data_IF_416907147854
#
_entry.id   IF_416907147854
#
_cell.length_a   1.000
_cell.length_b   1.000
_cell.length_c   1.000
_cell.angle_alpha   90.00
_cell.angle_beta   90.00
_cell.angle_gamma   90.00
#
_symmetry.space_group_name_H-M   'P 1'
#
loop_
_entity.id
_entity.type
_entity.pdbx_description
1 polymer ?
#
# COMPACT_ATOMS: atom_id res chain seq x y z
N UNK A 1 1.01 -14.80 19.30
CA UNK A 1 1.24 -15.61 18.05
C UNK A 1 0.97 -15.55 16.92
N UNK A 2 -0.89 -15.89 16.85
CA UNK A 2 -1.79 -15.63 15.59
C UNK A 2 -1.60 -14.17 15.31
N UNK A 3 -1.68 -13.15 16.00
CA UNK A 3 -1.74 -11.35 15.42
C UNK A 3 -0.15 -11.38 14.75
N UNK A 4 0.70 -12.14 15.14
CA UNK A 4 2.14 -11.63 14.32
C UNK A 4 2.21 -12.74 12.75
N UNK A 5 1.82 -13.70 13.08
CA UNK A 5 1.23 -14.63 11.94
C UNK A 5 0.15 -14.07 10.53
N UNK A 6 -0.80 -13.69 10.89
CA UNK A 6 -1.69 -12.71 10.48
C UNK A 6 -1.24 -11.70 9.10
N UNK A 7 -0.57 -10.51 10.38
CA UNK A 7 0.15 -9.60 9.91
C UNK A 7 1.04 -10.13 9.15
N UNK A 8 2.25 -10.79 8.99
CA UNK A 8 3.29 -11.34 7.90
C UNK A 8 2.63 -11.73 6.89
N UNK A 9 1.64 -12.55 7.02
CA UNK A 9 1.38 -13.24 5.82
C UNK A 9 0.23 -11.97 4.89
N UNK A 10 -0.56 -11.03 5.58
CA UNK A 10 -0.86 -9.97 4.86
C UNK A 10 0.01 -9.15 4.57
N UNK A 11 1.42 -8.68 4.90
CA UNK A 11 2.34 -7.84 5.32
C UNK A 11 2.98 -8.40 3.20
N UNK A 12 3.34 -9.39 3.46
CA UNK A 12 3.86 -10.37 2.63
C UNK A 12 2.95 -10.34 1.10
N UNK A 13 2.07 -10.39 1.49
CA UNK A 13 0.79 -10.17 0.12
C UNK A 13 0.88 -9.06 -0.52
N UNK A 14 0.84 -8.10 0.40
CA UNK A 14 0.75 -6.53 -0.59
C UNK A 14 2.11 -6.43 -0.83
N UNK A 15 3.07 -5.87 0.27
CA UNK A 15 4.33 -5.69 -0.18
C UNK A 15 4.42 -6.71 -1.91
N UNK A 16 4.44 -7.91 -1.67
CA UNK A 16 4.71 -8.87 -3.06
C UNK A 16 3.95 -8.47 -4.53
N UNK A 17 2.20 -7.77 -3.98
CA UNK A 17 0.96 -6.69 -5.09
C UNK A 17 2.05 -5.12 -5.62
N UNK A 18 2.66 -5.43 -4.54
CA UNK A 18 3.52 -3.50 -4.28
C UNK A 18 4.62 -3.72 -5.30
N UNK A 19 5.14 -4.41 -5.22
CA UNK A 19 6.62 -5.01 -6.03
C UNK A 19 6.11 -5.34 -7.29
N UNK A 20 5.07 -6.09 -7.65
CA UNK A 20 4.56 -6.29 -9.11
C UNK A 20 4.75 -5.03 -9.71
N UNK A 21 4.21 -3.51 -9.43
CA UNK A 21 4.42 -2.37 -10.04
C UNK A 21 5.87 -2.16 -10.94
N UNK A 22 7.00 -3.06 -10.45
CA UNK A 22 8.31 -2.86 -11.31
C UNK A 22 8.02 -2.96 -12.50
N UNK A 23 7.27 -3.69 -12.89
CA UNK A 23 6.45 -4.07 -14.08
C UNK A 23 6.24 -2.96 -15.58
N UNK A 24 6.16 -1.84 -14.63
CA UNK A 24 5.23 -0.48 -15.18
C UNK A 24 6.07 0.06 -15.66
N UNK A 25 7.61 0.00 -15.69
CA UNK A 25 8.94 0.18 -15.80
C UNK A 25 9.06 0.00 -16.96
N UNK A 26 9.07 -1.46 -17.55
CA UNK A 26 8.77 -1.96 -18.63
C UNK A 26 8.66 -1.68 -19.93
N UNK A 27 7.84 -0.38 -20.03
CA UNK A 27 7.15 0.05 -20.75
C UNK A 27 6.42 -0.62 -22.21
N UNK A 28 6.05 -2.07 -21.81
CA UNK A 28 5.12 -3.00 -22.78
C UNK A 28 4.20 -2.52 -23.25
N UNK A 29 3.33 -2.79 -24.20
CA UNK A 29 2.07 -2.84 -24.91
C UNK A 29 1.41 -2.78 -24.01
N UNK A 30 1.20 -3.79 -23.00
CA UNK A 30 0.24 -4.52 -22.31
C UNK A 30 0.37 -3.27 -21.12
N UNK A 31 1.09 -2.65 -20.95
CA UNK A 31 1.13 -1.66 -19.50
C UNK A 31 0.87 -0.61 -19.80
N UNK A 32 1.37 -0.18 -21.11
CA UNK A 32 1.22 1.28 -21.79
C UNK A 32 -0.30 1.73 -21.62
N UNK A 33 -0.89 0.45 -22.34
CA UNK A 33 -1.96 0.49 -23.07
C UNK A 33 -3.27 0.03 -21.80
N UNK A 34 -2.70 -0.83 -20.67
CA UNK A 34 -3.24 -0.87 -19.50
C UNK A 34 -3.80 0.63 -18.88
N UNK A 35 -2.60 1.23 -18.69
CA UNK A 35 -2.63 2.91 -17.83
C UNK A 35 -3.44 3.49 -18.84
N UNK A 36 -3.48 3.36 -20.28
CA UNK A 36 -4.44 4.29 -21.21
C UNK A 36 -5.91 4.18 -20.76
N UNK A 37 -5.84 2.57 -20.92
CA UNK A 37 -7.45 1.90 -21.40
C UNK A 37 -8.28 3.00 -19.50
N UNK A 38 -7.83 2.92 -18.37
CA UNK A 38 -8.16 3.78 -17.35
C UNK A 38 -7.70 4.64 -16.95
N UNK A 39 -7.75 5.51 -18.27
CA UNK A 39 -7.39 7.27 -18.35
C UNK A 39 -6.86 8.00 -17.53
N UNK A 40 -5.19 6.49 -17.21
CA UNK A 40 -4.03 7.51 -16.58
C UNK A 40 -3.09 7.86 -17.67
N UNK A 41 -2.11 8.87 -17.21
CA UNK A 41 -1.33 9.73 -18.10
C UNK A 41 -0.18 8.66 -17.79
N UNK A 42 1.08 8.57 -18.64
CA UNK A 42 2.12 7.59 -18.89
C UNK A 42 3.02 7.98 -18.14
N UNK A 43 3.32 9.53 -17.54
CA UNK A 43 3.84 9.63 -16.11
C UNK A 43 3.66 9.03 -14.66
N UNK A 44 2.07 8.83 -14.83
CA UNK A 44 1.78 8.15 -13.30
C UNK A 44 2.34 6.80 -13.19
N UNK A 45 2.48 5.95 -14.49
CA UNK A 45 3.20 4.91 -14.39
C UNK A 45 4.39 4.87 -14.31
N UNK A 46 5.40 5.71 -14.62
CA UNK A 46 6.89 6.14 -14.04
C UNK A 46 6.67 6.22 -12.37
N UNK A 47 5.87 6.97 -11.97
CA UNK A 47 5.83 7.48 -10.61
C UNK A 47 5.65 6.02 -10.07
N UNK A 48 4.20 5.40 -10.31
CA UNK A 48 4.01 4.20 -9.47
C UNK A 48 4.80 2.91 -9.55
N UNK A 49 5.36 2.92 -10.87
CA UNK A 49 6.90 1.78 -10.61
C UNK A 49 8.03 1.78 -9.84
N UNK A 50 7.95 3.05 -9.36
CA UNK A 50 9.46 3.51 -8.20
C UNK A 50 8.19 3.45 -7.15
N UNK A 51 7.10 4.26 -6.88
CA UNK A 51 6.91 4.49 -5.61
C UNK A 51 6.02 3.15 -4.76
N UNK A 52 5.73 2.19 -5.54
CA UNK A 52 4.71 1.30 -4.72
C UNK A 52 5.60 0.01 -4.46
N UNK A 53 7.04 -0.01 -5.01
CA UNK A 53 7.89 -1.38 -4.85
C UNK A 53 8.71 -0.59 -3.30
N UNK A 54 8.86 0.89 -3.68
CA UNK A 54 9.66 1.75 -2.36
C UNK A 54 8.80 1.06 -0.78
N UNK A 55 7.05 1.49 -1.25
CA UNK A 55 6.80 1.35 -0.45
C UNK A 55 6.91 -0.34 0.65
N UNK A 56 6.88 -1.17 -0.94
CA UNK A 56 6.56 -2.29 -0.72
C UNK A 56 7.76 -3.16 0.29
N UNK A 57 9.06 -2.30 -0.15
CA UNK A 57 10.07 -2.65 0.55
C UNK A 57 10.28 -2.13 2.29
N UNK A 58 9.74 -0.80 2.19
CA UNK A 58 9.68 -0.47 3.64
C UNK A 58 8.59 -0.85 4.42
N UNK A 59 7.93 -1.49 4.31
CA UNK A 59 6.75 -2.80 4.61
C UNK A 59 7.05 -3.85 5.26
N UNK A 60 8.17 -4.46 4.60
CA UNK A 60 8.81 -5.47 4.86
C UNK A 60 10.12 -5.26 6.55
N UNK A 61 10.64 -4.78 5.67
CA UNK A 61 11.94 -3.51 6.64
C UNK A 61 11.81 -3.89 7.59
N UNK A 62 12.87 -4.39 9.06
CA UNK A 62 12.49 -3.21 10.32
C UNK A 62 12.65 -1.94 10.48
N UNK A 63 12.13 -1.76 11.54
CA UNK A 63 12.05 -0.55 11.73
C UNK A 63 11.60 0.93 10.93
N UNK A 64 11.77 2.04 10.86
CA UNK A 64 11.32 2.63 10.04
C UNK A 64 9.62 3.39 9.93
N UNK A 65 9.83 3.56 11.22
CA UNK A 65 8.30 3.35 12.09
C UNK A 65 7.70 4.53 11.17
N UNK A 66 8.10 5.76 10.93
CA UNK A 66 7.43 7.17 10.07
C UNK A 66 7.09 6.67 8.45
N UNK A 67 7.90 6.10 7.87
CA UNK A 67 7.93 5.73 6.57
C UNK A 67 7.34 4.27 6.26
N UNK A 68 6.57 3.65 7.18
CA UNK A 68 5.88 2.66 7.38
C UNK A 68 4.45 3.18 7.17
N UNK A 69 4.21 4.40 7.58
CA UNK A 69 2.52 5.16 8.01
C UNK A 69 2.92 5.68 6.43
N UNK A 70 4.04 6.21 6.21
CA UNK A 70 3.65 6.78 4.72
C UNK A 70 3.86 5.36 3.18
N UNK A 71 4.18 4.72 3.69
CA UNK A 71 3.75 3.14 2.86
C UNK A 71 2.44 3.12 2.91
N UNK A 72 1.95 2.77 4.50
CA UNK A 72 0.78 2.45 4.54
C UNK A 72 -0.83 3.57 3.65
N UNK A 73 -0.05 4.70 3.86
CA UNK A 73 -1.35 5.32 3.31
C UNK A 73 -0.79 6.01 1.76
N UNK A 74 0.55 5.96 0.96
CA UNK A 74 0.89 5.85 -0.12
C UNK A 74 -0.14 4.44 -0.84
N UNK A 75 0.00 3.56 -0.16
CA UNK A 75 -0.56 2.16 -0.89
C UNK A 75 -1.63 1.84 -1.24
N UNK A 76 -2.51 3.22 -0.12
CA UNK A 76 -4.02 2.90 0.58
C UNK A 76 -4.56 3.97 -0.43
N UNK A 77 -3.86 5.22 -0.45
CA UNK A 77 -4.23 6.50 -2.25
C UNK A 77 -3.89 5.37 -3.63
N UNK A 78 -3.18 5.10 -3.55
CA UNK A 78 -2.87 4.14 -4.87
C UNK A 78 -4.25 2.95 -5.69
N UNK A 79 -4.42 2.50 -4.31
CA UNK A 79 -5.32 0.87 -4.66
C UNK A 79 -6.57 2.14 -4.21
N UNK A 80 -6.99 2.54 -3.69
CA UNK A 80 -8.73 2.88 -3.36
C UNK A 80 -8.60 4.12 -5.09
N UNK A 81 -7.34 4.60 -5.44
CA UNK A 81 -7.71 5.81 -6.51
C UNK A 81 -7.17 4.32 -7.55
N UNK A 82 -7.04 3.54 -7.96
CA UNK A 82 -6.90 2.34 -9.26
C UNK A 82 -8.63 1.54 -8.70
N UNK A 83 -9.14 1.50 -8.29
CA UNK A 83 -10.91 0.79 -7.62
C UNK A 83 -11.48 2.04 -8.39
N UNK A 84 -11.46 3.28 -8.11
CA UNK A 84 -12.23 3.84 -8.67
C UNK A 84 -11.94 4.10 -10.76
N UNK A 85 -10.46 3.96 -11.10
CA UNK A 85 -10.42 4.11 -12.24
C UNK A 85 -10.36 2.91 -13.04
N UNK A 86 -10.69 1.67 -12.36
CA UNK A 86 -10.85 0.54 -13.22
C UNK A 86 -12.66 0.21 -13.01
N UNK A 87 -13.05 1.05 -12.14
CA UNK A 87 -14.86 1.14 -12.23
C UNK A 87 -15.24 1.97 -13.52
N UNK A 88 -14.65 2.99 -13.63
CA UNK A 88 -15.17 4.14 -14.46
C UNK A 88 -14.36 3.34 -15.95
N UNK A 89 -13.66 2.61 -16.01
CA UNK A 89 -13.21 1.74 -17.16
C UNK A 89 -14.17 1.24 -18.21
N UNK A 90 -14.78 0.63 -16.82
CA UNK A 90 -16.28 -0.22 -17.13
C UNK A 90 -15.42 -2.10 -17.16
N UNK A 91 -14.53 -2.04 -16.28
CA UNK A 91 -14.07 -3.45 -16.34
C UNK A 91 -14.84 -4.62 -15.49
N UNK A 92 -15.73 -3.94 -14.93
CA UNK A 92 -16.70 -5.05 -13.99
C UNK A 92 -15.92 -5.51 -12.75
N UNK A 93 -16.05 -6.62 -12.98
CA UNK A 93 -15.67 -7.62 -11.32
C UNK A 93 -14.11 -7.25 -11.51
N UNK A 94 -13.03 -6.82 -12.31
CA UNK A 94 -12.12 -6.53 -12.31
C UNK A 94 -11.59 -5.32 -11.91
N UNK A 95 -12.45 -4.15 -11.35
CA UNK A 95 -12.75 -3.04 -10.11
C UNK A 95 -12.41 -3.54 -8.82
N UNK A 96 -12.93 -4.87 -8.81
CA UNK A 96 -12.83 -5.11 -7.12
C UNK A 96 -11.40 -5.53 -6.86
N UNK A 97 -10.42 -6.27 -7.51
CA UNK A 97 -9.09 -6.32 -7.45
C UNK A 97 -8.29 -6.05 -6.47
N UNK A 98 -8.27 -4.30 -6.64
CA UNK A 98 -7.53 -3.48 -6.15
C UNK A 98 -7.67 -3.04 -4.84
N UNK A 99 -9.35 -3.61 -4.27
CA UNK A 99 -10.01 -3.60 -3.31
C UNK A 99 -9.77 -4.50 -2.44
N UNK A 100 -9.77 -5.88 -2.71
CA UNK A 100 -8.92 -7.43 -2.15
C UNK A 100 -7.33 -6.86 -1.44
N UNK A 101 -6.90 -5.54 -2.52
CA UNK A 101 -5.64 -5.78 -2.11
C UNK A 101 -5.65 -4.44 -0.81
N UNK A 102 -6.41 -3.66 -0.97
CA UNK A 102 -6.65 -2.65 0.15
C UNK A 102 -7.20 -3.37 1.59
N UNK A 103 -7.37 -4.31 1.32
CA UNK A 103 -8.21 -5.33 2.46
C UNK A 103 -6.94 -6.08 3.19
N UNK A 104 -6.22 -6.58 2.13
CA UNK A 104 -4.85 -7.08 2.84
C UNK A 104 -4.28 -5.94 3.52
N UNK A 105 -4.06 -4.72 3.15
CA UNK A 105 -3.15 -3.68 3.40
C UNK A 105 -3.91 -3.61 4.88
N UNK A 106 -5.01 -3.32 5.09
CA UNK A 106 -5.71 -2.80 6.14
C UNK A 106 -5.61 -3.65 7.35
N UNK A 107 -5.37 -5.22 7.41
CA UNK A 107 -5.32 -6.45 7.80
C UNK A 107 -3.97 -6.34 8.54
N UNK A 108 -2.77 -6.27 7.50
CA UNK A 108 -1.76 -5.52 7.77
C UNK A 108 -1.36 -4.69 8.44
N UNK A 109 -2.08 -3.23 8.58
CA UNK A 109 -2.04 -1.97 9.06
C UNK A 109 -2.25 -2.63 10.95
N UNK A 110 -3.55 -3.18 10.67
CA UNK A 110 -4.36 -3.44 12.10
C UNK A 110 -3.68 -4.44 12.97
N UNK A 111 -3.08 -5.44 12.66
CA UNK A 111 -2.37 -6.04 13.24
C UNK A 111 -0.96 -6.11 13.48
N UNK A 112 -0.40 -5.04 13.07
CA UNK A 112 1.38 -4.57 12.75
C UNK A 112 1.82 -4.73 14.44
N UNK A 113 2.52 -5.06 14.71
CA UNK A 113 3.18 -5.41 16.04
C UNK A 113 4.05 -3.60 16.28
N UNK A 114 3.76 -3.62 18.28
CA UNK A 114 3.94 -2.54 18.68
C UNK A 114 5.42 -1.65 17.86
N UNK A 115 5.98 -2.72 17.98
CA UNK A 115 7.61 -2.28 17.75
C UNK A 115 7.97 -0.97 16.34
N UNK A 116 6.53 -1.34 15.11
CA UNK A 116 6.41 -1.07 13.78
C UNK A 116 5.35 0.12 14.22
N UNK A 117 4.81 0.47 14.98
CA UNK A 117 4.22 1.49 15.05
C UNK A 117 4.78 2.89 15.13
N UNK A 118 4.67 4.14 14.63
CA UNK A 118 4.90 5.39 15.98
C UNK A 118 4.22 5.13 17.39
N UNK A 119 5.25 5.75 18.14
CA UNK A 119 5.25 5.79 19.40
C UNK A 119 4.24 6.99 19.39
N UNK A 120 3.36 6.76 19.98
CA UNK A 120 1.91 8.03 20.88
C UNK A 120 3.21 9.07 21.16
N UNK A 121 3.03 10.43 20.48
CA UNK A 121 3.82 11.29 21.56
C UNK A 121 2.89 10.85 23.28
N UNK A 122 4.15 11.04 23.91
CA UNK A 122 3.91 10.83 25.39
C UNK A 122 2.92 12.14 25.36
N UNK A 123 1.89 12.34 25.97
CA UNK A 123 0.94 13.04 26.40
C UNK A 123 1.44 13.07 27.65
N UNK A 124 2.23 14.40 28.41
CA UNK A 124 3.09 14.03 29.64
C UNK A 124 1.31 13.95 30.89
N UNK A 125 1.46 12.96 31.79
CA UNK A 125 0.73 13.03 32.82
C UNK A 125 0.44 14.24 33.31
N UNK A 126 -0.60 14.83 32.91
CA UNK A 126 -1.13 16.02 33.74
C UNK A 126 -0.58 15.75 35.55
N UNK A 127 0.02 16.09 35.98
CA UNK A 127 0.44 15.49 37.27
C UNK A 127 0.01 16.75 37.88
N UNK A 128 -1.10 16.55 38.06
CA UNK A 128 -1.96 16.56 39.24
C UNK A 128 -1.33 16.74 40.54
N UNK A 129 -0.22 17.37 41.01
CA UNK A 129 0.25 17.30 42.61
C UNK A 129 -0.77 18.47 42.98
N UNK A 130 -1.66 17.64 44.33
CA UNK A 130 -2.14 18.19 45.32
C UNK A 130 -2.74 19.42 45.60
#
# INVERSE_FOLDING_TARGET
>A
MLMKIVYWASTIIAAAMLGMALTYLTGSAQVVEGFKHVGYPQQLRLVLGVAKPAAGVVLLLPGLRLLKEWAYAGAAFAWSMAVIAHWQAGDGLESLFPLVLLIFLAVSYLTRPASRRLASPDVPAVRTAA
#
